data_IF_129078303831
#
_entry.id   IF_129078303831
#
_cell.length_a   1.000
_cell.length_b   1.000
_cell.length_c   1.000
_cell.angle_alpha   90.00
_cell.angle_beta   90.00
_cell.angle_gamma   90.00
#
_symmetry.space_group_name_H-M   'P 1'
#
loop_
_entity.id
_entity.type
_entity.pdbx_description
1 polymer ?
#
# COMPACT_ATOMS: atom_id res chain seq x y z
N UNK A 1 6.93 -34.76 -54.91
CA UNK A 1 5.95 -34.70 -55.31
C UNK A 1 5.87 -33.05 -54.76
N UNK A 2 6.10 -31.95 -54.88
CA UNK A 2 6.26 -30.64 -54.13
C UNK A 2 5.05 -29.92 -54.09
N UNK A 3 4.81 -29.53 -52.83
CA UNK A 3 3.99 -28.68 -52.37
C UNK A 3 3.73 -27.14 -52.40
N UNK A 4 2.93 -26.49 -53.07
CA UNK A 4 3.11 -25.29 -53.80
C UNK A 4 3.14 -23.99 -52.75
N UNK A 5 4.08 -23.15 -52.10
CA UNK A 5 3.81 -21.62 -51.18
C UNK A 5 3.41 -20.47 -51.63
N UNK A 6 2.39 -20.87 -52.35
CA UNK A 6 1.75 -19.59 -52.83
C UNK A 6 0.20 -19.51 -52.42
N UNK A 7 -0.12 -19.70 -51.03
CA UNK A 7 -1.77 -18.85 -50.54
C UNK A 7 -1.82 -18.60 -49.40
N UNK A 8 -1.05 -17.94 -48.57
CA UNK A 8 -1.94 -17.33 -47.17
C UNK A 8 -1.82 -16.27 -47.32
N UNK A 9 -2.75 -15.49 -47.92
CA UNK A 9 -2.90 -13.82 -47.36
C UNK A 9 -4.32 -13.89 -46.87
N UNK A 10 -3.85 -13.65 -45.46
CA UNK A 10 -5.02 -13.56 -44.16
C UNK A 10 -4.79 -12.19 -43.80
N UNK A 11 -5.93 -11.83 -44.11
CA UNK A 11 -6.52 -10.56 -44.02
C UNK A 11 -6.78 -10.25 -42.69
N UNK A 12 -6.03 -9.31 -41.64
CA UNK A 12 -6.11 -9.43 -40.35
C UNK A 12 -7.55 -7.90 -40.61
N UNK A 13 -8.49 -8.05 -39.37
CA UNK A 13 -9.57 -7.17 -39.48
C UNK A 13 -8.96 -6.01 -38.63
N UNK A 14 -8.71 -5.01 -39.00
CA UNK A 14 -8.76 -3.72 -38.64
C UNK A 14 -9.80 -3.21 -36.93
N UNK A 15 -9.75 -3.69 -36.02
CA UNK A 15 -10.35 -3.44 -34.77
C UNK A 15 -10.46 -2.22 -34.69
N UNK A 16 -11.52 -1.44 -35.52
CA UNK A 16 -12.11 0.32 -35.14
C UNK A 16 -12.75 0.49 -33.88
N UNK A 17 -12.06 0.65 -32.26
CA UNK A 17 -12.79 0.79 -30.83
C UNK A 17 -14.06 1.76 -31.09
N UNK A 18 -14.73 1.49 -30.50
CA UNK A 18 -16.47 2.00 -30.35
C UNK A 18 -16.13 2.90 -29.74
N UNK A 19 -17.14 3.92 -30.68
CA UNK A 19 -17.48 5.51 -30.52
C UNK A 19 -18.53 5.59 -29.31
N UNK A 20 -17.87 6.24 -28.00
CA UNK A 20 -18.49 6.63 -27.02
C UNK A 20 -19.44 7.86 -27.10
N UNK A 21 -20.73 7.42 -26.87
CA UNK A 21 -21.70 8.66 -26.85
C UNK A 21 -21.44 10.01 -26.13
N UNK A 22 -21.32 11.15 -26.87
CA UNK A 22 -20.92 12.75 -26.61
C UNK A 22 -21.99 12.50 -25.12
N UNK A 23 -21.43 12.67 -23.67
CA UNK A 23 -22.33 13.09 -22.65
C UNK A 23 -22.30 14.59 -22.89
N UNK A 24 -23.83 15.11 -23.13
CA UNK A 24 -24.27 16.31 -23.35
C UNK A 24 -23.97 16.55 -21.49
N UNK A 25 -22.94 17.48 -21.40
CA UNK A 25 -22.91 18.34 -20.12
C UNK A 25 -23.55 19.50 -20.17
N UNK A 26 -24.83 19.23 -19.48
CA UNK A 26 -25.89 20.35 -19.25
C UNK A 26 -25.18 21.14 -18.38
N UNK A 27 -25.27 22.13 -18.21
CA UNK A 27 -24.66 23.47 -17.68
C UNK A 27 -25.34 23.37 -16.60
N UNK A 28 -24.34 22.84 -15.18
CA UNK A 28 -24.89 23.13 -14.10
C UNK A 28 -24.75 24.74 -13.27
N UNK A 29 -25.67 25.33 -13.32
CA UNK A 29 -25.33 26.57 -12.32
C UNK A 29 -25.29 26.30 -10.52
N UNK A 30 -24.06 26.60 -10.36
CA UNK A 30 -23.73 26.93 -8.71
C UNK A 30 -24.38 28.39 -8.81
N UNK A 31 -25.57 28.67 -7.83
CA UNK A 31 -25.67 29.76 -7.37
C UNK A 31 -24.87 30.03 -6.18
N UNK A 32 -24.04 31.14 -6.58
CA UNK A 32 -23.11 31.46 -5.33
C UNK A 32 -24.06 32.45 -4.43
N UNK A 33 -24.34 32.21 -3.33
CA UNK A 33 -24.91 33.11 -2.51
C UNK A 33 -23.81 34.02 -1.89
N UNK A 34 -24.48 35.60 -1.96
CA UNK A 34 -23.33 36.55 -1.72
C UNK A 34 -23.40 37.71 -0.72
N UNK A 35 -22.66 36.33 0.68
CA UNK A 35 -22.87 37.12 1.45
C UNK A 35 -21.88 36.87 2.58
N UNK A 36 -20.48 37.22 1.85
CA UNK A 36 -19.56 36.80 3.32
C UNK A 36 -18.35 37.90 2.39
N UNK A 37 -18.34 38.86 2.92
CA UNK A 37 -17.50 40.36 2.83
C UNK A 37 -16.05 40.33 2.74
N UNK A 38 -15.43 40.87 1.61
CA UNK A 38 -14.17 41.33 1.59
C UNK A 38 -13.09 40.39 1.68
N UNK A 39 -12.52 40.04 0.75
CA UNK A 39 -10.91 40.24 0.43
C UNK A 39 -10.52 40.11 -0.79
N UNK A 40 -9.30 41.57 -0.96
CA UNK A 40 -8.48 42.18 -1.80
C UNK A 40 -8.11 41.45 -2.59
N UNK A 41 -8.59 41.34 -3.66
CA UNK A 41 -7.59 41.07 -5.26
C UNK A 41 -6.77 41.94 -5.43
N UNK A 42 -5.17 41.24 -4.79
CA UNK A 42 -4.01 41.58 -4.92
C UNK A 42 -3.59 41.43 -6.96
N UNK A 43 -3.67 42.60 -7.52
CA UNK A 43 -3.42 42.36 -8.95
C UNK A 43 -1.68 41.90 -9.27
N UNK A 44 -1.04 40.72 -9.84
CA UNK A 44 -0.52 40.45 -10.11
C UNK A 44 0.59 41.20 -11.18
N UNK A 45 0.38 42.41 -11.95
CA UNK A 45 0.98 43.38 -12.62
C UNK A 45 1.43 44.51 -12.40
N UNK A 46 1.99 44.63 -11.30
CA UNK A 46 2.39 45.76 -10.62
C UNK A 46 3.67 45.51 -10.09
N UNK A 47 4.63 44.51 -10.07
CA UNK A 47 5.55 44.27 -9.30
C UNK A 47 6.83 44.51 -10.24
N UNK A 48 6.58 44.79 -11.64
CA UNK A 48 8.00 45.27 -12.44
C UNK A 48 7.95 46.50 -13.17
N UNK A 49 8.21 47.46 -12.13
CA UNK A 49 9.15 49.08 -12.73
C UNK A 49 8.86 49.65 -11.43
N UNK A 50 10.22 50.11 -10.66
CA UNK A 50 11.27 50.83 -10.05
C UNK A 50 12.67 50.26 -9.10
N UNK A 51 13.88 50.52 -10.04
CA UNK A 51 14.85 50.51 -9.51
C UNK A 51 15.67 50.58 -10.99
N UNK A 52 15.88 52.45 -10.51
CA UNK A 52 16.71 52.88 -11.05
C UNK A 52 16.63 54.55 -10.51
N UNK A 53 17.65 54.97 -9.53
CA UNK A 53 18.45 56.01 -9.15
C UNK A 53 18.67 55.93 -7.90
N UNK A 54 19.89 56.21 -7.61
CA UNK A 54 19.93 56.64 -5.84
C UNK A 54 21.65 56.09 -5.72
N UNK A 55 22.92 56.88 -5.95
CA UNK A 55 24.32 56.38 -5.50
C UNK A 55 24.24 57.90 -4.30
N UNK A 56 23.85 57.33 -3.45
CA UNK A 56 25.68 58.09 -1.95
C UNK A 56 25.15 57.96 -0.97
N UNK A 57 26.56 57.11 -0.13
CA UNK A 57 26.54 57.57 1.30
C UNK A 57 26.97 56.40 2.23
N UNK A 58 28.51 56.28 2.03
CA UNK A 58 29.03 55.41 2.61
C UNK A 58 29.10 55.66 4.23
N UNK A 59 28.72 54.83 4.76
CA UNK A 59 29.09 54.58 6.61
C UNK A 59 29.43 53.25 6.83
N UNK A 60 30.40 53.36 7.35
CA UNK A 60 31.09 51.96 7.67
C UNK A 60 30.55 51.82 9.24
N UNK A 61 29.89 51.46 9.49
CA UNK A 61 29.31 50.76 10.92
C UNK A 61 30.31 49.22 11.30
N UNK A 62 30.32 49.26 12.77
CA UNK A 62 31.16 48.10 12.96
C UNK A 62 30.43 46.77 13.22
N UNK A 63 30.93 45.83 11.90
CA UNK A 63 29.93 44.20 12.40
C UNK A 63 29.86 43.67 13.33
N UNK A 64 28.66 43.67 14.42
CA UNK A 64 28.34 42.72 15.55
C UNK A 64 28.22 41.54 14.73
N UNK A 65 29.35 40.21 15.22
CA UNK A 65 29.02 39.24 15.47
C UNK A 65 27.47 38.68 15.51
N UNK A 66 26.81 38.49 14.57
CA UNK A 66 25.71 37.25 14.59
C UNK A 66 25.80 36.16 14.75
N UNK A 67 25.75 35.72 16.02
CA UNK A 67 25.27 34.21 16.79
C UNK A 67 24.72 33.28 15.37
N UNK A 68 25.27 32.19 14.93
CA UNK A 68 24.23 31.83 14.35
C UNK A 68 23.10 31.11 15.17
N UNK A 69 21.83 31.28 14.72
CA UNK A 69 20.89 30.80 15.41
C UNK A 69 20.84 29.22 15.25
N UNK A 70 21.23 28.67 16.01
CA UNK A 70 21.10 27.22 16.64
C UNK A 70 19.83 26.93 15.50
N UNK A 71 20.04 26.03 14.54
CA UNK A 71 18.82 24.92 14.12
C UNK A 71 18.42 24.68 15.16
N UNK A 72 17.57 25.19 16.00
CA UNK A 72 16.24 24.09 16.65
C UNK A 72 16.03 22.91 15.58
N UNK A 73 16.51 22.19 15.64
CA UNK A 73 16.13 20.32 15.26
C UNK A 73 14.68 20.26 15.98
N UNK A 74 13.82 20.83 15.33
CA UNK A 74 12.18 20.39 15.10
C UNK A 74 12.56 19.32 15.26
N UNK A 75 12.56 18.06 16.14
CA UNK A 75 12.00 16.92 15.95
C UNK A 75 10.62 16.99 15.54
N UNK A 76 10.42 17.01 14.74
CA UNK A 76 8.94 16.44 13.93
C UNK A 76 8.25 15.40 15.30
N UNK A 77 7.85 15.78 16.43
CA UNK A 77 7.05 14.55 16.73
C UNK A 77 5.78 14.47 15.94
N UNK A 78 6.08 13.06 15.04
CA UNK A 78 5.49 13.03 14.20
C UNK A 78 3.51 12.65 15.46
N UNK A 79 2.50 13.52 14.50
CA UNK A 79 1.59 13.87 15.39
C UNK A 79 0.67 12.52 14.32
N UNK A 80 1.28 11.81 13.79
CA UNK A 80 0.33 10.84 12.87
C UNK A 80 0.17 10.13 14.62
N UNK A 81 -1.45 9.48 14.19
CA UNK A 81 -1.66 8.45 15.05
C UNK A 81 -1.02 7.04 14.72
N UNK A 82 -1.18 6.19 15.61
CA UNK A 82 -0.92 4.66 15.12
C UNK A 82 -2.18 4.04 14.41
N UNK A 83 -1.43 3.21 13.06
CA UNK A 83 -2.52 2.77 12.91
C UNK A 83 -2.22 1.43 13.73
N UNK A 84 -2.97 1.17 14.38
CA UNK A 84 -3.32 -0.02 15.09
C UNK A 84 -4.04 -1.53 13.95
N UNK A 85 -3.65 -1.97 14.08
CA UNK A 85 -3.80 -3.07 12.58
C UNK A 85 -3.54 -4.76 12.84
N UNK A 86 -3.99 -5.54 12.68
CA UNK A 86 -3.44 -6.53 11.57
C UNK A 86 -3.13 -6.90 10.46
N UNK A 87 -2.11 -7.53 10.05
CA UNK A 87 -1.99 -8.01 8.51
C UNK A 87 -0.93 -9.07 8.16
N UNK A 88 -1.09 -9.60 7.38
CA UNK A 88 -0.38 -10.98 6.52
C UNK A 88 0.01 -10.69 5.58
N UNK A 89 1.46 -11.20 5.36
CA UNK A 89 1.99 -11.32 4.12
C UNK A 89 2.18 -12.45 3.45
N UNK A 90 1.70 -12.61 2.24
CA UNK A 90 1.96 -13.79 1.77
C UNK A 90 2.96 -14.10 0.42
N UNK A 91 2.81 -15.16 0.29
CA UNK A 91 2.98 -15.93 -1.06
C UNK A 91 2.66 -17.04 -1.81
N UNK A 92 2.43 -17.40 -2.58
CA UNK A 92 2.31 -18.72 -3.36
C UNK A 92 3.20 -18.91 -4.06
N UNK A 93 4.02 -20.19 -4.00
CA UNK A 93 5.10 -20.56 -4.67
C UNK A 93 5.04 -21.48 -5.74
N UNK A 94 3.33 -21.82 -6.03
CA UNK A 94 2.70 -22.44 -7.51
C UNK A 94 2.67 -21.53 -8.36
N UNK A 95 2.13 -20.18 -7.82
CA UNK A 95 1.69 -18.95 -9.19
C UNK A 95 2.76 -17.82 -8.91
N UNK A 96 3.68 -18.23 -8.40
CA UNK A 96 4.31 -16.72 -7.55
C UNK A 96 3.88 -15.52 -7.27
N UNK A 97 2.40 -15.72 -7.18
CA UNK A 97 1.59 -14.42 -6.32
C UNK A 97 2.31 -14.23 -5.12
N UNK A 98 2.32 -12.92 -4.79
CA UNK A 98 2.66 -12.00 -3.50
C UNK A 98 1.52 -10.68 -3.03
N UNK A 99 1.25 -10.94 -1.72
CA UNK A 99 0.34 -10.37 -1.20
C UNK A 99 0.54 -9.64 0.22
N UNK A 100 -0.39 -8.75 0.48
CA UNK A 100 -0.95 -8.02 1.91
C UNK A 100 -2.39 -8.43 2.20
N UNK A 101 -2.64 -8.84 3.22
CA UNK A 101 -4.12 -7.96 3.45
C UNK A 101 -4.45 -7.47 4.98
N UNK A 102 -4.57 -6.75 5.35
CA UNK A 102 -4.91 -5.93 6.31
C UNK A 102 -6.35 -5.16 6.71
N UNK A 103 -6.82 -5.45 8.10
CA UNK A 103 -7.35 -4.79 8.82
C UNK A 103 -7.28 -3.75 9.83
N UNK A 104 -8.00 -2.88 10.01
CA UNK A 104 -7.74 -1.38 11.22
C UNK A 104 -8.59 -1.18 11.71
N UNK A 105 -8.75 -0.47 12.80
CA UNK A 105 -9.41 0.99 13.46
C UNK A 105 -9.47 2.26 13.22
N UNK A 106 -8.51 2.21 11.80
CA UNK A 106 -7.99 3.71 11.36
C UNK A 106 -8.63 3.68 9.67
N UNK A 107 -8.71 4.77 9.25
CA UNK A 107 -9.40 5.10 7.66
C UNK A 107 -8.58 4.78 6.98
N UNK A 108 -9.12 4.15 5.75
CA UNK A 108 -8.44 4.23 4.62
C UNK A 108 -6.83 3.00 4.94
N UNK A 109 -7.12 1.87 5.77
CA UNK A 109 -5.89 1.27 5.96
C UNK A 109 -5.08 0.92 5.08
N UNK A 110 -5.72 0.69 3.42
CA UNK A 110 -5.03 0.79 2.79
C UNK A 110 -4.02 1.39 1.92
N UNK A 111 -3.86 2.38 1.98
CA UNK A 111 -3.21 3.39 1.59
C UNK A 111 -1.84 3.36 2.25
N UNK A 112 -1.61 3.05 3.70
CA UNK A 112 -0.56 2.98 4.47
C UNK A 112 0.20 1.73 4.19
N UNK A 113 -0.57 0.77 4.97
CA UNK A 113 0.03 -0.43 4.62
C UNK A 113 0.57 -1.37 4.03
N UNK A 114 -0.13 -1.56 3.42
CA UNK A 114 0.77 -2.80 2.08
C UNK A 114 1.31 -2.26 1.02
N UNK A 115 2.22 -3.05 0.63
CA UNK A 115 3.24 -2.42 -0.50
C UNK A 115 3.83 -4.19 -1.13
N UNK A 116 3.76 -4.38 -2.14
CA UNK A 116 4.05 -5.11 -3.25
C UNK A 116 4.49 -5.03 -4.52
N UNK A 117 5.32 -5.90 -5.18
CA UNK A 117 6.24 -5.94 -6.56
C UNK A 117 6.10 -7.27 -6.68
N UNK A 118 5.63 -7.81 -8.35
CA UNK A 118 5.36 -9.17 -8.60
C UNK A 118 7.25 -9.19 -9.03
N UNK A 119 6.99 -10.55 -8.33
CA UNK A 119 8.33 -11.69 -8.36
C UNK A 119 9.40 -10.46 -8.01
N UNK A 120 9.30 -9.87 -6.80
CA UNK A 120 10.18 -9.27 -5.47
C UNK A 120 9.74 -9.86 -4.60
N UNK A 121 8.42 -9.24 -3.63
CA UNK A 121 8.35 -9.47 -2.22
C UNK A 121 7.31 -8.11 -2.26
N UNK A 122 6.13 -8.92 -1.07
CA UNK A 122 5.94 -8.20 -0.01
C UNK A 122 5.76 -7.45 0.74
N UNK A 123 5.50 -6.38 1.25
CA UNK A 123 5.57 -5.99 2.66
C UNK A 123 4.70 -5.38 3.48
N UNK A 124 4.23 -5.11 4.85
CA UNK A 124 3.32 -4.46 5.36
C UNK A 124 4.15 -3.60 6.54
N UNK A 125 3.94 -2.32 6.41
CA UNK A 125 4.48 -1.13 7.53
C UNK A 125 3.15 -0.70 8.37
N UNK A 126 3.09 -0.94 9.55
CA UNK A 126 1.82 -0.30 10.94
C UNK A 126 2.69 0.03 11.95
N UNK A 127 1.51 0.02 12.90
CA UNK A 127 2.11 0.79 14.54
C UNK A 127 2.01 2.28 13.81
N UNK A 128 3.12 3.09 14.10
CA UNK A 128 3.66 4.00 13.96
C UNK A 128 4.14 4.08 12.37
N UNK A 129 3.50 4.14 11.71
CA UNK A 129 4.13 3.39 10.29
C UNK A 129 5.04 4.08 9.25
N UNK A 130 6.27 3.58 9.15
CA UNK A 130 7.48 4.60 8.60
C UNK A 130 6.81 4.22 7.07
N UNK A 131 5.96 4.94 6.34
CA UNK A 131 5.59 4.48 4.73
C UNK A 131 6.90 4.56 3.86
N UNK A 132 7.81 5.33 3.94
CA UNK A 132 8.92 4.98 2.86
C UNK A 132 10.14 3.49 3.00
N UNK A 133 9.40 2.74 4.38
CA UNK A 133 9.78 1.21 4.14
C UNK A 133 9.23 0.53 3.16
N UNK A 134 7.89 0.98 2.88
CA UNK A 134 7.26 -0.30 1.49
C UNK A 134 8.33 0.45 0.16
N UNK A 135 8.56 1.07 -0.43
CA UNK A 135 9.41 1.77 -1.70
C UNK A 135 10.99 1.13 -1.91
N UNK A 136 11.08 1.61 -0.46
CA UNK A 136 12.72 1.33 0.00
C UNK A 136 13.21 -0.14 0.13
N UNK A 137 12.33 -0.77 0.79
CA UNK A 137 12.35 -2.77 1.04
C UNK A 137 12.01 -2.77 -0.19
N UNK A 138 10.99 -2.41 -1.09
CA UNK A 138 10.95 -3.40 -2.55
C UNK A 138 12.15 -3.07 -3.37
N UNK A 139 13.01 -1.82 -3.48
CA UNK A 139 14.02 -1.86 -3.71
C UNK A 139 15.32 -2.46 -3.76
N UNK A 140 15.62 -3.05 -2.25
CA UNK A 140 16.29 -3.60 -1.43
C UNK A 140 15.94 -4.73 -2.48
N UNK A 141 15.05 -5.39 -2.48
CA UNK A 141 14.82 -6.76 -2.11
C UNK A 141 14.89 -7.01 -3.94
N UNK A 142 14.80 -6.38 -4.91
CA UNK A 142 14.83 -6.06 -6.19
C UNK A 142 16.53 -6.43 -6.49
N UNK A 143 16.99 -5.69 -5.79
CA UNK A 143 18.27 -6.02 -5.65
C UNK A 143 19.10 -7.23 -5.43
N UNK A 144 18.10 -7.95 -5.22
CA UNK A 144 18.54 -9.62 -4.40
C UNK A 144 19.30 -9.41 -2.91
N UNK A 145 18.76 -8.95 -1.80
CA UNK A 145 18.56 -9.03 -0.67
C UNK A 145 17.21 -9.55 -0.35
N UNK A 146 17.61 -10.47 0.53
CA UNK A 146 16.52 -11.31 1.28
C UNK A 146 15.92 -10.76 2.39
N UNK A 147 14.65 -11.14 2.47
CA UNK A 147 13.42 -10.93 3.19
C UNK A 147 13.95 -9.74 4.75
N UNK A 148 15.01 -11.29 5.31
CA UNK A 148 15.77 -10.71 7.27
C UNK A 148 16.91 -9.53 6.39
N UNK A 149 17.64 -9.80 5.51
CA UNK A 149 18.99 -8.42 5.50
C UNK A 149 18.00 -7.01 5.32
N UNK A 150 16.44 -7.56 4.33
CA UNK A 150 16.32 -5.95 4.10
C UNK A 150 15.42 -5.55 5.39
N UNK A 151 14.63 -6.48 5.87
CA UNK A 151 14.61 -5.82 7.69
C UNK A 151 15.65 -5.41 8.16
N UNK A 152 16.73 -5.21 8.25
CA UNK A 152 17.38 -5.23 9.02
C UNK A 152 18.07 -3.95 8.85
N UNK A 153 18.30 -3.75 7.44
CA UNK A 153 18.08 -2.74 6.86
C UNK A 153 17.97 -1.15 7.31
N UNK A 154 16.75 -1.74 6.71
CA UNK A 154 15.40 -0.81 6.97
C UNK A 154 15.22 -0.18 8.47
N UNK A 155 15.60 -1.37 9.57
CA UNK A 155 14.85 -0.87 10.88
C UNK A 155 16.32 -0.26 11.64
N UNK A 156 18.02 -0.56 11.40
CA UNK A 156 18.87 -0.33 11.73
C UNK A 156 18.97 1.26 11.61
N UNK A 157 18.66 2.36 10.97
CA UNK A 157 18.35 3.13 10.73
C UNK A 157 17.90 4.14 10.82
N UNK A 158 16.44 3.82 11.84
CA UNK A 158 15.17 4.49 11.80
C UNK A 158 15.84 4.90 13.85
N UNK A 159 15.25 5.88 13.98
CA UNK A 159 15.41 6.54 15.23
C UNK A 159 14.16 5.64 16.05
N UNK A 160 13.11 5.73 15.10
CA UNK A 160 12.07 5.81 15.69
C UNK A 160 11.44 4.32 15.85
N UNK A 161 12.59 3.25 15.57
CA UNK A 161 12.22 1.70 15.33
C UNK A 161 11.59 1.15 16.16
N UNK A 162 11.30 1.44 17.63
CA UNK A 162 10.79 0.92 18.68
C UNK A 162 9.25 1.09 18.53
N UNK A 163 8.49 1.75 17.56
CA UNK A 163 7.38 2.55 17.41
C UNK A 163 6.94 1.43 15.91
N UNK A 164 7.87 0.91 15.27
CA UNK A 164 7.61 0.44 14.35
C UNK A 164 7.07 -1.18 14.28
N UNK A 165 6.68 -1.41 13.27
CA UNK A 165 6.00 -2.94 12.99
C UNK A 165 6.12 -2.69 11.32
N UNK A 166 6.20 -4.21 10.89
CA UNK A 166 7.38 -4.63 9.87
C UNK A 166 6.96 -5.98 9.60
N UNK A 167 6.52 -6.17 8.46
CA UNK A 167 6.59 -7.79 8.02
C UNK A 167 6.42 -7.63 6.21
N UNK A 168 7.74 -8.65 5.89
CA UNK A 168 8.58 -8.76 4.67
C UNK A 168 8.15 -10.43 4.18
N UNK A 169 7.72 -10.29 2.92
CA UNK A 169 7.81 -11.92 2.02
C UNK A 169 8.86 -11.57 0.96
N UNK A 170 9.97 -12.18 0.41
CA UNK A 170 10.64 -12.12 -0.40
C UNK A 170 10.09 -13.04 -1.79
N UNK A 171 10.36 -13.00 -2.84
CA UNK A 171 9.41 -14.31 -4.37
C UNK A 171 10.31 -15.42 -3.65
N UNK A 172 10.88 -15.93 -2.88
CA UNK A 172 11.20 -17.29 -2.62
C UNK A 172 10.81 -17.34 -1.49
N UNK A 173 9.58 -16.99 -0.92
CA UNK A 173 9.29 -17.38 0.06
C UNK A 173 9.51 -17.40 1.65
N UNK A 174 10.69 -16.57 1.67
CA UNK A 174 11.41 -15.95 2.92
C UNK A 174 11.07 -14.89 3.60
N UNK A 175 10.45 -14.85 4.51
CA UNK A 175 9.49 -14.18 5.55
C UNK A 175 10.13 -13.15 6.83
N UNK A 176 10.10 -12.28 7.29
CA UNK A 176 10.90 -11.68 8.27
C UNK A 176 9.68 -10.64 8.50
N UNK A 177 9.99 -10.73 10.08
CA UNK A 177 8.89 -9.34 10.64
C UNK A 177 9.69 -8.72 11.83
N UNK A 178 8.95 -7.75 12.18
CA UNK A 178 9.26 -7.10 13.70
C UNK A 178 8.71 -6.01 14.31
N UNK A 179 8.04 -6.41 15.21
CA UNK A 179 7.34 -6.21 16.27
C UNK A 179 8.04 -4.65 17.33
N UNK A 180 8.30 -3.19 17.54
CA UNK A 180 9.02 -2.37 17.91
C UNK A 180 8.95 -2.33 19.55
N UNK A 181 9.66 -2.71 20.66
CA UNK A 181 9.30 -2.82 22.13
C UNK A 181 8.52 -1.64 22.78
N UNK A 182 7.92 -0.53 22.05
CA UNK A 182 7.48 0.35 21.99
C UNK A 182 6.15 0.53 21.42
N UNK A 183 5.47 -0.90 20.93
CA UNK A 183 4.31 -1.09 19.92
C UNK A 183 3.17 -0.87 21.15
N UNK A 184 1.81 -0.51 20.91
CA UNK A 184 1.13 -0.85 22.03
C UNK A 184 0.55 -2.12 21.88
N UNK A 185 0.08 -2.56 23.28
CA UNK A 185 0.04 -4.17 23.55
C UNK A 185 -1.33 -4.36 23.39
N UNK A 186 -2.21 -5.25 22.82
CA UNK A 186 -0.97 -6.62 22.75
C UNK A 186 -0.12 -6.24 21.53
N UNK A 187 0.80 -6.49 21.41
CA UNK A 187 1.64 -6.33 20.03
C UNK A 187 2.76 -7.65 19.73
N UNK A 188 2.63 -8.31 18.65
CA UNK A 188 3.58 -9.56 17.89
C UNK A 188 3.59 -9.77 16.80
N UNK A 189 3.64 -10.56 16.51
CA UNK A 189 4.18 -11.73 15.18
C UNK A 189 4.65 -13.23 15.18
N UNK A 190 4.08 -13.93 13.57
CA UNK A 190 4.61 -15.01 13.58
C UNK A 190 5.27 -14.96 12.32
N UNK A 191 6.28 -15.26 12.16
CA UNK A 191 7.30 -16.23 10.67
C UNK A 191 6.78 -17.00 10.40
N UNK A 192 7.03 -17.81 8.95
CA UNK A 192 6.88 -18.68 8.81
C UNK A 192 6.86 -18.75 7.23
N UNK A 193 7.55 -20.44 6.56
CA UNK A 193 8.55 -20.21 4.80
C UNK A 193 6.52 -19.43 4.06
N UNK A 194 6.74 -18.59 3.58
CA UNK A 194 5.85 -18.48 2.61
C UNK A 194 4.87 -17.04 3.39
N UNK A 195 5.18 -16.47 4.61
CA UNK A 195 3.96 -15.85 4.76
C UNK A 195 4.62 -15.35 6.51
N UNK A 196 4.30 -14.31 6.94
CA UNK A 196 4.19 -13.78 8.14
C UNK A 196 3.16 -12.91 8.64
N UNK A 197 2.98 -12.76 9.83
CA UNK A 197 1.50 -12.52 10.35
C UNK A 197 2.03 -11.68 11.59
N UNK A 198 1.49 -10.17 11.84
CA UNK A 198 1.80 -9.39 12.81
C UNK A 198 0.37 -8.18 13.07
N UNK A 199 0.57 -8.03 14.36
CA UNK A 199 -0.54 -7.32 14.65
C UNK A 199 -0.01 -6.09 16.09
N UNK A 200 -0.99 -5.22 16.50
CA UNK A 200 -0.50 -4.41 17.82
C UNK A 200 -2.11 -3.87 18.08
N UNK A 201 -1.88 -3.31 19.38
CA UNK A 201 -3.71 -3.03 19.94
C UNK A 201 -4.59 -3.79 19.75
N UNK A 202 -3.97 -4.99 19.79
CA UNK A 202 -5.07 -6.51 19.52
C UNK A 202 -5.32 -6.75 20.97
N UNK A 203 -6.62 -7.38 20.85
CA UNK A 203 -7.25 -8.48 21.62
C UNK A 203 -6.38 -9.45 23.10
N UNK A 204 -5.64 -10.13 21.64
CA UNK A 204 -4.57 -10.75 22.33
C UNK A 204 -3.65 -11.65 21.39
N UNK A 205 -2.60 -13.14 21.83
CA UNK A 205 -2.02 -13.43 21.10
C UNK A 205 -2.72 -14.24 19.98
N UNK A 206 -3.97 -14.57 20.58
CA UNK A 206 -5.01 -15.62 19.93
C UNK A 206 -5.17 -15.08 18.39
N UNK A 207 -5.16 -13.69 17.98
CA UNK A 207 -5.52 -12.95 16.90
C UNK A 207 -4.14 -13.59 15.71
N UNK A 208 -3.23 -13.56 15.95
CA UNK A 208 -2.22 -13.95 15.23
C UNK A 208 -1.76 -15.40 15.07
N UNK A 209 -2.16 -16.09 15.77
CA UNK A 209 -1.84 -17.36 15.76
C UNK A 209 -3.07 -18.09 14.97
N UNK A 210 -4.46 -17.59 15.09
CA UNK A 210 -5.80 -17.70 14.00
C UNK A 210 -5.41 -17.36 13.07
N UNK A 211 -4.74 -16.05 12.28
CA UNK A 211 -4.06 -15.85 10.96
C UNK A 211 -3.31 -16.59 10.98
N UNK A 212 -2.14 -17.05 11.45
CA UNK A 212 -1.09 -17.99 10.89
C UNK A 212 -1.48 -19.42 10.59
N UNK A 213 -2.61 -19.84 11.31
CA UNK A 213 -3.28 -21.13 11.34
C UNK A 213 -4.35 -21.34 10.26
N UNK A 214 -4.95 -20.45 9.92
CA UNK A 214 -5.42 -19.99 9.00
C UNK A 214 -4.92 -20.03 7.69
N UNK A 215 -3.90 -19.55 7.42
CA UNK A 215 -3.25 -19.39 6.18
C UNK A 215 -2.39 -20.95 6.33
N UNK A 216 -1.55 -21.35 7.09
CA UNK A 216 -1.09 -22.66 6.62
C UNK A 216 -1.92 -23.50 6.22
N UNK A 217 -3.13 -23.51 6.83
CA UNK A 217 -4.74 -24.66 6.29
C UNK A 217 -4.92 -24.56 4.90
N UNK A 218 -4.96 -23.34 4.62
CA UNK A 218 -5.29 -22.33 3.00
C UNK A 218 -4.52 -23.00 1.84
N UNK A 219 -3.38 -22.99 2.48
CA UNK A 219 -2.11 -23.06 1.88
C UNK A 219 -2.40 -24.21 1.17
N UNK A 220 -2.05 -25.26 2.76
CA UNK A 220 -2.32 -26.88 2.70
C UNK A 220 -3.41 -27.56 1.54
N UNK A 221 -4.38 -26.73 1.84
CA UNK A 221 -5.56 -27.36 0.55
C UNK A 221 -5.48 -27.09 -0.70
N UNK A 222 -4.16 -26.30 -0.55
CA UNK A 222 -4.20 -25.30 -2.24
C UNK A 222 -4.82 -24.88 -3.17
N UNK A 223 -6.30 -24.41 -2.53
CA UNK A 223 -7.46 -24.25 -3.05
C UNK A 223 -7.90 -22.43 -2.81
N UNK A 224 -8.39 -22.15 -4.49
CA UNK A 224 -8.61 -20.56 -4.20
C UNK A 224 -7.71 -19.69 -4.38
N UNK A 225 -6.33 -20.20 -4.50
CA UNK A 225 -5.10 -19.03 -4.22
C UNK A 225 -4.70 -17.91 -3.50
N UNK A 226 -3.70 -17.33 -3.57
CA UNK A 226 -3.11 -16.46 -2.40
C UNK A 226 -4.34 -15.54 -1.89
N UNK A 227 -5.13 -14.46 -2.68
CA UNK A 227 -6.18 -13.92 -2.34
C UNK A 227 -6.82 -14.29 -1.34
N UNK A 228 -7.70 -15.77 -1.32
CA UNK A 228 -8.80 -16.30 -0.23
C UNK A 228 -7.85 -16.55 0.49
N UNK A 229 -6.80 -16.87 0.86
CA UNK A 229 -5.43 -17.40 2.03
C UNK A 229 -5.46 -16.25 2.79
N UNK A 230 -5.36 -15.08 1.96
CA UNK A 230 -4.81 -14.01 3.16
C UNK A 230 -5.76 -13.68 3.75
N UNK A 231 -7.60 -13.45 2.78
CA UNK A 231 -8.65 -12.98 3.57
C UNK A 231 -8.94 -13.33 4.34
N UNK A 232 -9.39 -14.90 4.16
CA UNK A 232 -9.51 -16.04 5.00
C UNK A 232 -8.94 -16.02 6.61
N UNK A 233 -7.94 -15.66 6.29
CA UNK A 233 -6.28 -15.51 7.21
C UNK A 233 -6.69 -14.06 8.36
N UNK A 234 -7.40 -13.30 7.68
CA UNK A 234 -8.14 -11.46 8.48
C UNK A 234 -9.30 -11.92 8.86
N UNK A 235 -10.23 -12.79 8.35
CA UNK A 235 -11.29 -13.57 9.24
C UNK A 235 -10.99 -14.19 10.30
N UNK A 236 -10.03 -14.94 10.10
CA UNK A 236 -9.99 -15.46 11.69
C UNK A 236 -9.23 -14.94 12.63
N UNK A 237 -8.67 -14.07 12.48
CA UNK A 237 -7.99 -12.98 13.49
C UNK A 237 -8.33 -12.12 14.10
N UNK A 238 -9.72 -12.06 12.82
CA UNK A 238 -11.24 -11.24 13.50
C UNK A 238 -12.04 -11.44 14.53
N UNK A 239 -12.53 -13.03 14.35
CA UNK A 239 -12.93 -13.78 14.90
C UNK A 239 -12.25 -14.24 16.27
N UNK A 240 -10.72 -14.35 16.38
CA UNK A 240 -10.20 -14.15 17.51
C UNK A 240 -10.25 -12.68 18.44
N UNK A 241 -10.68 -11.70 17.95
CA UNK A 241 -10.62 -10.76 18.52
C UNK A 241 -10.85 -9.41 18.08
N UNK A 242 -9.56 -9.99 17.15
CA UNK A 242 -8.80 -8.73 16.04
C UNK A 242 -8.63 -7.17 16.87
N UNK A 243 -8.92 -5.92 16.20
CA UNK A 243 -8.26 -4.88 17.08
C UNK A 243 -9.00 -4.52 18.15
N UNK A 244 -8.35 -4.37 19.37
CA UNK A 244 -8.99 -4.25 20.59
C UNK A 244 -10.12 -3.05 20.24
N UNK A 245 -9.72 -1.89 19.64
CA UNK A 245 -10.53 -0.73 19.26
C UNK A 245 -11.88 -1.00 18.45
N UNK A 246 -11.37 -2.19 17.58
CA UNK A 246 -13.07 -2.61 16.68
C UNK A 246 -12.73 -2.58 15.63
N UNK A 247 -13.43 -2.22 14.40
CA UNK A 247 -13.04 -1.93 12.99
C UNK A 247 -13.60 -1.03 12.25
N UNK A 248 -12.61 -0.29 11.37
CA UNK A 248 -13.35 0.67 10.24
C UNK A 248 -12.70 0.54 8.73
N UNK A 249 -11.23 -0.10 8.65
CA UNK A 249 -11.26 -0.15 7.03
C UNK A 249 -10.36 -1.83 6.77
N UNK A 250 -10.36 -2.49 5.66
CA UNK A 250 -9.65 -3.28 5.32
C UNK A 250 -9.11 -3.29 3.96
N UNK A 251 -8.03 -3.88 3.38
CA UNK A 251 -7.75 -4.00 2.01
C UNK A 251 -6.45 -5.09 2.02
N UNK A 252 -6.70 -5.89 0.60
CA UNK A 252 -5.97 -7.02 0.09
C UNK A 252 -5.47 -6.48 -1.33
N UNK A 253 -4.09 -6.64 -1.37
CA UNK A 253 -3.21 -6.20 -2.26
C UNK A 253 -2.35 -7.32 -2.80
N UNK A 254 -2.81 -7.91 -4.12
CA UNK A 254 -1.99 -9.24 -4.61
C UNK A 254 -1.30 -8.72 -5.84
N UNK A 255 -0.08 -9.29 -6.22
CA UNK A 255 0.64 -8.53 -7.53
C UNK A 255 0.57 -10.07 -8.11
N UNK A 256 0.90 -9.96 -9.26
CA UNK A 256 1.28 -11.07 -10.41
C UNK A 256 1.56 -10.69 -11.39
N UNK A 257 2.40 -11.09 -12.12
CA UNK A 257 3.21 -10.45 -13.69
C UNK A 257 2.09 -10.94 -14.38
N UNK A 258 2.20 -9.10 -14.54
CA UNK A 258 1.13 -9.21 -15.89
C UNK A 258 -0.50 -9.45 -15.54
N UNK A 259 -0.59 -9.49 -14.24
CA UNK A 259 -2.09 -9.85 -13.32
C UNK A 259 -3.01 -9.07 -13.59
N UNK A 260 -2.65 -7.80 -13.97
CA UNK A 260 -4.03 -6.50 -13.89
C UNK A 260 -4.33 -6.34 -15.34
N UNK A 261 -5.37 -5.50 -15.01
CA UNK A 261 -6.12 -4.84 -15.97
C UNK A 261 -5.36 -5.43 -17.54
N UNK A 262 -6.09 -5.95 -18.30
CA UNK A 262 -5.43 -6.30 -19.94
C UNK A 262 -4.02 -6.65 -19.82
N UNK A 263 -3.27 -7.18 -18.57
CA UNK A 263 -2.17 -7.64 -18.67
C UNK A 263 -0.92 -6.14 -18.60
N UNK A 264 -1.98 -4.78 -18.32
CA UNK A 264 -0.42 -3.64 -18.64
C UNK A 264 -0.32 -2.99 -17.42
N UNK A 265 -0.54 -3.83 -16.13
CA UNK A 265 0.38 -3.85 -15.03
C UNK A 265 0.53 -5.17 -14.26
N UNK A 266 0.73 -5.28 -12.98
CA UNK A 266 0.92 -6.28 -12.22
C UNK A 266 0.06 -6.34 -10.79
N UNK A 267 -0.68 -5.57 -10.80
CA UNK A 267 -1.59 -5.67 -9.98
C UNK A 267 -3.17 -6.33 -9.98
N UNK A 268 -2.93 -7.63 -9.93
CA UNK A 268 -3.79 -8.66 -10.18
C UNK A 268 -5.14 -8.59 -9.18
N UNK A 269 -4.95 -8.08 -7.26
CA UNK A 269 -5.58 -7.86 -6.31
C UNK A 269 -5.43 -6.28 -5.59
N UNK A 270 -6.53 -5.64 -5.85
CA UNK A 270 -6.20 -4.26 -5.53
C UNK A 270 -7.73 -3.93 -4.72
N UNK A 271 -8.01 -4.18 -3.57
CA UNK A 271 -9.37 -4.08 -3.16
C UNK A 271 -9.34 -3.29 -2.03
N UNK A 272 -9.99 -2.33 -1.35
CA UNK A 272 -10.01 -1.64 -0.67
C UNK A 272 -11.20 -1.20 0.24
N UNK A 273 -11.43 -1.61 1.53
CA UNK A 273 -12.74 -0.60 2.20
C UNK A 273 -12.22 0.07 2.84
N UNK A 274 -12.18 1.46 3.06
CA UNK A 274 -11.88 2.39 3.17
C UNK A 274 -12.65 3.05 4.50
N UNK A 275 -13.80 2.90 4.53
CA UNK A 275 -14.53 2.73 6.16
C UNK A 275 -16.05 2.45 6.09
N UNK A 276 -16.13 1.09 6.82
CA UNK A 276 -16.92 0.17 7.18
C UNK A 276 -17.38 -0.77 8.16
N UNK A 277 -18.45 -0.85 8.60
CA UNK A 277 -18.26 -1.62 10.06
C UNK A 277 -17.87 -2.75 10.01
N UNK A 278 -18.14 -3.03 8.96
CA UNK A 278 -17.69 -4.89 8.19
C UNK A 278 -16.97 -5.08 7.96
N UNK A 279 -15.69 -4.23 7.42
CA UNK A 279 -14.70 -4.17 6.38
C UNK A 279 -14.28 -5.68 6.10
N UNK A 280 -14.01 -6.46 6.69
CA UNK A 280 -13.30 -7.70 6.29
C UNK A 280 -14.90 -8.57 5.24
N UNK A 281 -15.78 -8.43 5.60
CA UNK A 281 -17.03 -8.91 5.12
C UNK A 281 -17.56 -8.05 3.63
N UNK A 282 -17.23 -6.89 3.94
CA UNK A 282 -17.22 -6.27 2.52
C UNK A 282 -16.04 -6.77 1.56
N UNK A 283 -14.81 -6.39 2.32
CA UNK A 283 -14.16 -7.10 1.46
C UNK A 283 -14.01 -8.81 0.56
N UNK A 284 -14.28 -9.72 1.42
CA UNK A 284 -14.98 -10.79 0.64
C UNK A 284 -15.89 -10.98 -0.10
N UNK A 285 -17.12 -9.64 0.15
CA UNK A 285 -17.97 -9.52 -0.92
C UNK A 285 -17.34 -8.82 -2.40
N UNK A 286 -16.56 -8.25 -2.25
CA UNK A 286 -15.55 -7.25 -3.51
C UNK A 286 -14.42 -8.26 -4.22
N UNK A 287 -14.28 -9.02 -3.35
CA UNK A 287 -13.15 -10.53 -4.09
C UNK A 287 -13.95 -11.37 -4.59
N UNK A 288 -14.98 -11.47 -4.12
CA UNK A 288 -16.17 -12.64 -5.03
C UNK A 288 -16.93 -11.95 -6.21
N UNK A 289 -16.80 -10.69 -5.89
CA UNK A 289 -17.15 -9.66 -7.16
C UNK A 289 -16.33 -10.17 -8.19
N UNK A 290 -14.87 -9.58 -7.83
CA UNK A 290 -13.90 -9.41 -8.69
C UNK A 290 -13.61 -10.88 -9.46
N UNK A 291 -13.66 -12.14 -8.71
CA UNK A 291 -13.85 -13.26 -9.28
C UNK A 291 -14.94 -13.49 -10.37
N UNK A 292 -15.88 -13.20 -10.26
CA UNK A 292 -16.74 -13.41 -10.89
C UNK A 292 -16.30 -12.39 -12.44
N UNK A 293 -16.33 -10.93 -12.46
CA UNK A 293 -16.03 -10.48 -13.38
C UNK A 293 -14.39 -11.03 -14.08
N UNK A 294 -13.36 -11.15 -13.49
CA UNK A 294 -12.29 -11.47 -13.87
C UNK A 294 -12.29 -13.57 -13.87
N UNK A 295 -13.13 -14.06 -13.97
CA UNK A 295 -13.24 -15.49 -14.09
C UNK A 295 -11.71 -15.91 -14.70
N UNK A 296 -11.56 -16.05 -15.65
CA UNK A 296 -10.63 -16.69 -16.76
C UNK A 296 -9.25 -16.31 -15.68
N UNK A 297 -8.86 -15.29 -15.16
CA UNK A 297 -7.41 -15.12 -14.31
C UNK A 297 -6.98 -15.86 -12.82
N UNK A 298 -8.51 -15.88 -12.65
CA UNK A 298 -8.79 -16.79 -11.31
C UNK A 298 -8.66 -18.11 -11.69
N UNK A 299 -9.10 -18.53 -12.19
CA UNK A 299 -8.91 -20.06 -12.99
C UNK A 299 -7.39 -20.89 -14.02
N UNK A 300 -7.18 -19.69 -14.40
CA UNK A 300 -5.96 -20.14 -14.77
C UNK A 300 -4.42 -19.22 -14.79
N UNK A 301 -4.27 -19.44 -13.28
CA UNK A 301 -2.85 -18.69 -12.88
C UNK A 301 -1.77 -18.92 -13.63
N UNK A 302 -0.79 -18.09 -13.99
CA UNK A 302 0.31 -18.40 -15.08
C UNK A 302 0.99 -19.77 -13.50
N UNK A 303 1.73 -20.77 -14.53
CA UNK A 303 2.34 -21.65 -14.00
C UNK A 303 3.91 -20.93 -13.94
N UNK A 304 4.43 -20.94 -12.63
CA UNK A 304 5.86 -20.29 -12.30
C UNK A 304 6.86 -21.38 -13.24
#
# INVERSE_FOLDING_TARGET
MGIDARKIKAASPEHKPPAWPNADLGSIHFGLDDSIGGVNRINQRTFIKRTSQGLAGLTIAPAALAKPLGQAERSAQTTAKPVATFSIVGFDPRTGDLGVAVQSKFFAVGSVVPWAKAGVGAIATQSYANVTYGPEGLERLTKGQTARETLKALTSTDKDRRLRQLGIVDARGNSASFTGSSCHDWAGHIEKPNFCAQGNILTGKEVVDAMAASFEQSQKKAKGGLCYWLADALTAGQDAGGDSRGRQSAALLVVRKNGGYAGGNDRFIDLRVDDHKTPIIELHRLLTLHKKIHKHAHEHPPKR
#
